data_IF_839403795653
#
_entry.id   IF_839403795653
#
_cell.length_a   1.000
_cell.length_b   1.000
_cell.length_c   1.000
_cell.angle_alpha   90.00
_cell.angle_beta   90.00
_cell.angle_gamma   90.00
#
_symmetry.space_group_name_H-M   'P 1'
#
loop_
_entity.id
_entity.type
_entity.pdbx_description
1 polymer ?
#
# COMPACT_ATOMS: atom_id res chain seq x y z
N UNK A 1 9.51 -5.57 10.94
CA UNK A 1 10.03 -5.63 9.45
C UNK A 1 9.93 -7.29 9.12
N UNK A 2 9.22 -7.59 8.36
CA UNK A 2 8.37 -8.79 7.37
C UNK A 2 9.39 -9.02 6.39
N UNK A 3 9.48 -7.91 5.73
CA UNK A 3 9.91 -8.00 4.08
C UNK A 3 11.14 -8.04 4.08
N UNK A 4 12.22 -9.18 3.19
CA UNK A 4 13.36 -9.22 3.10
C UNK A 4 13.88 -7.91 2.06
N UNK A 5 15.12 -7.66 2.30
CA UNK A 5 15.57 -6.30 1.88
C UNK A 5 15.59 -6.03 0.17
N UNK A 6 15.83 -7.69 -0.55
CA UNK A 6 15.06 -7.75 -1.77
C UNK A 6 13.39 -7.22 -2.00
N UNK A 7 13.04 -7.98 -1.57
CA UNK A 7 11.57 -7.55 -1.61
C UNK A 7 11.29 -6.52 -1.27
N UNK A 8 11.57 -5.80 0.02
CA UNK A 8 11.51 -4.16 0.17
C UNK A 8 11.65 -3.68 -1.00
N UNK A 9 12.25 -3.13 -1.84
CA UNK A 9 13.00 -2.56 -3.10
C UNK A 9 12.28 -3.06 -3.89
N UNK A 10 11.31 -4.43 -3.85
CA UNK A 10 9.95 -4.68 -5.31
C UNK A 10 9.18 -3.78 -4.85
N UNK A 11 8.75 -3.86 -3.52
CA UNK A 11 7.27 -3.12 -2.75
C UNK A 11 7.62 -1.48 -3.23
N UNK A 12 9.22 -0.97 -2.94
CA UNK A 12 9.18 0.26 -3.05
C UNK A 12 9.09 0.64 -4.18
N UNK A 13 9.68 0.19 -5.62
CA UNK A 13 9.67 0.67 -7.03
C UNK A 13 8.34 0.33 -7.29
N UNK A 14 7.27 -0.52 -6.96
CA UNK A 14 6.04 -0.59 -7.26
C UNK A 14 4.94 0.01 -6.49
N UNK A 15 5.18 0.72 -5.60
CA UNK A 15 4.61 1.29 -4.76
C UNK A 15 4.73 2.98 -5.63
N UNK A 16 5.62 2.96 -5.77
CA UNK A 16 6.18 4.60 -6.27
C UNK A 16 5.64 4.72 -7.90
N UNK A 17 5.60 3.77 -8.30
CA UNK A 17 4.74 3.28 -10.14
C UNK A 17 3.29 3.84 -9.13
N UNK A 18 2.79 3.31 -8.54
CA UNK A 18 1.17 3.40 -8.13
C UNK A 18 1.26 4.64 -7.26
N UNK A 19 2.08 5.60 -7.21
CA UNK A 19 1.67 6.43 -6.20
C UNK A 19 2.88 7.74 -6.65
N UNK A 20 3.46 7.87 -7.97
CA UNK A 20 4.72 8.88 -8.38
C UNK A 20 5.03 9.58 -7.57
N UNK A 21 6.10 10.65 -7.65
CA UNK A 21 5.92 12.29 -7.22
C UNK A 21 5.76 12.78 -8.37
N UNK A 22 5.04 13.55 -8.28
CA UNK A 22 4.38 14.83 -9.18
C UNK A 22 4.60 16.30 -8.31
N UNK A 23 4.46 17.04 -9.52
CA UNK A 23 3.88 18.76 -9.27
C UNK A 23 3.18 19.07 -8.29
N UNK A 24 2.39 18.09 -7.75
CA UNK A 24 1.27 18.20 -6.54
C UNK A 24 1.99 17.93 -5.09
N UNK A 25 3.10 16.86 -5.16
CA UNK A 25 3.57 16.04 -3.71
C UNK A 25 4.15 15.04 -4.46
N UNK A 26 5.37 14.84 -2.72
CA UNK A 26 6.00 13.47 -2.88
C UNK A 26 4.96 12.20 -3.20
N UNK A 27 5.99 11.08 -3.79
CA UNK A 27 5.95 9.73 -4.17
C UNK A 27 5.43 9.14 -2.99
N UNK A 28 5.01 8.03 -3.38
CA UNK A 28 4.60 6.67 -1.91
C UNK A 28 6.33 6.44 -1.44
N UNK A 29 7.15 6.34 -2.20
CA UNK A 29 8.86 6.31 -1.51
C UNK A 29 9.40 7.82 -0.54
N UNK A 30 8.96 8.70 -0.91
CA UNK A 30 9.11 9.76 0.32
C UNK A 30 8.17 9.91 1.52
N UNK A 31 7.24 9.55 0.97
CA UNK A 31 5.92 8.98 1.93
C UNK A 31 5.82 8.13 2.90
N UNK A 32 7.33 7.61 2.78
CA UNK A 32 7.21 5.93 3.18
C UNK A 32 6.54 4.68 3.94
N UNK A 33 5.67 5.15 2.44
CA UNK A 33 4.77 3.79 1.75
C UNK A 33 5.13 2.70 1.84
N UNK A 34 6.42 1.92 1.72
CA UNK A 34 6.78 0.48 1.86
C UNK A 34 7.07 0.19 3.07
N UNK A 35 7.86 1.19 4.27
CA UNK A 35 7.86 0.84 5.29
C UNK A 35 6.28 0.44 6.20
N UNK A 36 5.41 1.38 5.61
CA UNK A 36 3.79 1.20 6.26
C UNK A 36 3.02 -0.09 5.35
N UNK A 37 3.55 -0.62 4.38
CA UNK A 37 3.52 -2.11 4.04
C UNK A 37 4.27 -2.88 4.73
N UNK A 38 5.59 -3.01 5.00
CA UNK A 38 6.27 -3.97 5.99
C UNK A 38 5.78 -3.86 7.09
N UNK A 39 5.27 -3.05 8.04
CA UNK A 39 4.69 -2.74 9.31
C UNK A 39 3.48 -3.68 9.46
N UNK A 40 2.64 -3.69 8.38
CA UNK A 40 1.30 -4.14 7.69
C UNK A 40 1.56 -5.54 7.79
N UNK A 41 2.67 -5.51 6.85
CA UNK A 41 2.92 -7.50 6.83
C UNK A 41 3.22 -8.06 8.14
N UNK A 42 4.02 -7.66 8.97
CA UNK A 42 4.73 -7.95 10.08
C UNK A 42 3.52 -8.08 11.11
N UNK A 43 2.66 -7.71 11.60
CA UNK A 43 1.45 -7.14 12.33
C UNK A 43 0.52 -8.19 11.95
N UNK A 44 -1.06 -8.60 12.79
CA UNK A 44 -2.09 -8.77 12.13
C UNK A 44 -2.87 -8.56 11.29
N UNK A 45 -2.54 -7.37 10.34
CA UNK A 45 -3.26 -7.54 9.18
C UNK A 45 -2.41 -8.48 8.52
N UNK A 46 -1.38 -8.70 7.94
CA UNK A 46 -0.57 -9.57 7.57
C UNK A 46 -0.96 -10.82 7.56
N UNK A 47 -0.93 -10.93 8.79
CA UNK A 47 -1.34 -12.83 9.20
C UNK A 47 -2.83 -13.03 9.64
N UNK A 48 -3.45 -11.99 8.87
CA UNK A 48 -5.11 -12.06 9.23
C UNK A 48 -5.27 -12.28 10.46
N UNK A 49 -4.86 -11.72 11.48
CA UNK A 49 -5.29 -12.43 12.79
C UNK A 49 -6.36 -12.20 13.26
N UNK A 50 -7.40 -11.08 12.42
CA UNK A 50 -9.03 -10.78 12.72
C UNK A 50 -9.57 -11.24 12.29
N UNK A 51 -9.47 -12.10 11.18
CA UNK A 51 -9.87 -12.86 10.48
C UNK A 51 -10.30 -14.24 10.63
N UNK A 52 -11.53 -14.61 10.08
CA UNK A 52 -12.07 -15.88 9.94
C UNK A 52 -10.91 -16.95 8.94
N UNK A 53 -9.99 -17.80 9.32
CA UNK A 53 -8.81 -18.43 8.73
C UNK A 53 -9.07 -19.96 8.51
N UNK A 54 -10.51 -20.55 9.13
CA UNK A 54 -10.13 -22.15 9.18
C UNK A 54 -11.38 -22.17 7.83
N UNK A 55 -11.12 -23.82 7.62
CA UNK A 55 -11.50 -24.07 6.44
C UNK A 55 -12.86 -25.06 6.85
N UNK A 56 -13.64 -24.90 5.39
CA UNK A 56 -13.69 -25.30 4.39
C UNK A 56 -13.26 -23.53 3.55
N UNK A 57 -12.94 -23.91 2.78
CA UNK A 57 -12.33 -22.36 1.82
C UNK A 57 -13.08 -22.55 0.10
N UNK A 58 -13.75 -21.32 0.09
CA UNK A 58 -14.71 -21.19 -1.53
C UNK A 58 -14.02 -20.02 -2.06
N UNK A 59 -14.34 -20.23 -2.77
CA UNK A 59 -14.29 -19.14 -4.29
C UNK A 59 -15.24 -17.83 -3.56
N UNK A 60 -14.94 -17.35 -3.11
CA UNK A 60 -16.05 -15.79 -2.76
C UNK A 60 -16.56 -15.00 -4.02
N UNK A 61 -18.19 -13.98 -3.65
CA UNK A 61 -18.42 -13.42 -4.79
C UNK A 61 -17.56 -12.54 -5.02
N UNK A 62 -17.42 -11.62 -6.38
CA UNK A 62 -16.86 -10.44 -6.83
C UNK A 62 -16.43 -9.96 -5.18
N UNK A 63 -18.10 -9.50 -4.88
CA UNK A 63 -17.96 -8.96 -3.78
C UNK A 63 -17.52 -8.80 -2.38
N UNK A 64 -17.60 -9.93 -1.97
CA UNK A 64 -16.75 -10.73 -0.99
C UNK A 64 -15.41 -10.66 -0.18
N UNK A 65 -14.54 -10.13 -1.56
CA UNK A 65 -12.95 -10.51 -1.16
C UNK A 65 -12.31 -11.58 -1.77
N UNK A 66 -10.90 -11.57 -0.87
CA UNK A 66 -10.32 -12.98 -0.77
C UNK A 66 -10.77 -13.73 0.12
N UNK A 67 -11.25 -14.98 0.09
CA UNK A 67 -11.67 -15.82 0.79
C UNK A 67 -11.09 -17.31 0.62
N UNK A 68 -9.76 -17.22 0.26
CA UNK A 68 -8.53 -18.30 0.30
C UNK A 68 -7.88 -18.64 2.01
N UNK A 69 -7.14 -19.50 1.82
CA UNK A 69 -6.00 -20.25 3.21
C UNK A 69 -4.89 -19.07 2.94
N UNK A 70 -4.49 -18.54 2.33
CA UNK A 70 -3.53 -17.94 2.49
C UNK A 70 -3.62 -16.49 3.17
N UNK A 71 -2.19 -16.67 4.32
CA UNK A 71 -2.34 -15.35 4.94
C UNK A 71 -2.02 -13.99 3.71
N UNK A 72 -2.06 -12.36 4.23
CA UNK A 72 -1.69 -11.57 3.10
C UNK A 72 -0.61 -11.50 2.70
N UNK A 73 0.08 -12.04 4.00
CA UNK A 73 1.60 -11.66 4.02
C UNK A 73 2.49 -12.97 3.23
N UNK A 74 1.58 -13.96 2.98
CA UNK A 74 1.85 -15.17 2.26
C UNK A 74 1.46 -14.69 0.43
N UNK A 75 0.66 -14.26 0.44
CA UNK A 75 0.51 -13.98 -0.56
C UNK A 75 1.03 -12.70 -1.45
N UNK A 76 1.60 -12.06 -0.33
CA UNK A 76 3.03 -10.41 -0.65
C UNK A 76 4.02 -11.48 -1.24
N UNK A 77 4.60 -12.67 -0.14
CA UNK A 77 5.52 -13.27 -0.85
C UNK A 77 5.70 -13.91 -2.22
N UNK A 78 4.25 -14.66 -2.27
CA UNK A 78 4.07 -15.44 -3.89
C UNK A 78 4.33 -14.27 -4.89
N UNK A 79 3.88 -13.40 -4.86
CA UNK A 79 3.39 -11.98 -5.80
C UNK A 79 4.99 -11.51 -5.79
N UNK A 80 5.41 -10.91 -5.21
CA UNK A 80 7.09 -10.55 -5.25
C UNK A 80 8.17 -11.05 -6.17
N UNK A 81 7.67 -12.81 -5.31
CA UNK A 81 8.81 -13.44 -6.13
C UNK A 81 8.05 -13.54 -7.27
N UNK A 82 6.65 -13.43 -8.33
CA UNK A 82 6.61 -14.05 -9.76
C UNK A 82 6.57 -12.68 -10.24
N UNK A 83 6.49 -11.44 -9.47
CA UNK A 83 7.29 -10.00 -10.02
C UNK A 83 8.25 -10.22 -10.85
N UNK A 84 9.10 -10.39 -9.44
CA UNK A 84 10.96 -10.25 -10.24
C UNK A 84 11.26 -11.67 -10.92
N UNK A 85 10.33 -12.89 -11.30
CA UNK A 85 10.14 -14.09 -12.06
C UNK A 85 9.84 -13.39 -13.25
N UNK A 86 8.67 -12.90 -13.41
CA UNK A 86 7.86 -12.59 -14.61
C UNK A 86 9.07 -11.16 -15.67
N UNK A 87 9.35 -9.94 -14.92
CA UNK A 87 10.83 -9.42 -14.78
C UNK A 87 12.08 -9.63 -15.83
N UNK A 88 12.73 -11.21 -14.91
CA UNK A 88 13.62 -11.70 -15.34
C UNK A 88 13.28 -12.39 -16.56
N UNK A 89 12.23 -12.93 -16.99
CA UNK A 89 12.04 -13.77 -18.29
C UNK A 89 11.78 -12.85 -19.32
N UNK A 90 11.15 -11.51 -18.95
CA UNK A 90 10.59 -10.24 -19.93
C UNK A 90 11.37 -9.80 -20.46
N UNK A 91 12.48 -9.35 -19.40
CA UNK A 91 13.13 -8.01 -19.79
C UNK A 91 14.84 -8.63 -19.46
N UNK A 92 14.98 -9.88 -18.49
CA UNK A 92 16.37 -10.11 -18.41
C UNK A 92 16.79 -9.18 -17.13
N UNK A 93 15.98 -8.98 -16.27
CA UNK A 93 16.48 -7.64 -15.38
C UNK A 93 15.24 -7.82 -13.93
N UNK A 94 15.72 -7.86 -12.63
CA UNK A 94 15.13 -7.57 -12.03
C UNK A 94 13.83 -6.65 -11.96
N UNK A 95 12.96 -6.87 -11.71
CA UNK A 95 11.95 -5.54 -11.56
C UNK A 95 12.28 -4.21 -10.94
N UNK A 96 12.55 -4.03 -9.85
CA UNK A 96 13.69 -2.23 -9.57
C UNK A 96 14.32 -2.09 -10.25
N UNK A 97 15.02 -2.93 -11.27
CA UNK A 97 16.37 -2.17 -12.37
C UNK A 97 15.73 -2.18 -13.34
N UNK A 98 14.48 -2.16 -13.87
CA UNK A 98 13.33 -2.24 -15.10
C UNK A 98 13.26 -0.56 -15.43
N UNK A 99 13.70 -0.17 -16.13
CA UNK A 99 13.01 1.00 -16.42
C UNK A 99 11.51 1.50 -16.36
N UNK A 100 10.85 2.90 -16.54
CA UNK A 100 10.37 3.13 -15.30
C UNK A 100 8.60 2.29 -16.61
N UNK A 101 8.70 2.63 -17.70
CA UNK A 101 7.80 1.99 -18.54
C UNK A 101 7.59 0.68 -18.67
N UNK A 102 8.49 -0.04 -18.13
CA UNK A 102 9.17 -1.28 -18.09
C UNK A 102 8.43 -1.80 -16.84
N UNK A 103 8.43 -1.00 -15.62
CA UNK A 103 7.73 -1.56 -14.62
C UNK A 103 6.58 -1.54 -14.61
N UNK A 104 5.85 -0.57 -15.15
CA UNK A 104 4.27 -0.28 -15.23
C UNK A 104 3.66 -1.32 -16.42
N UNK A 105 4.62 -1.50 -17.32
CA UNK A 105 4.56 -2.75 -18.17
C UNK A 105 4.33 -4.02 -17.41
N UNK A 106 4.89 -4.43 -16.12
CA UNK A 106 4.32 -5.51 -15.34
C UNK A 106 3.70 -5.32 -14.46
N UNK A 107 3.00 -4.33 -13.74
CA UNK A 107 2.51 -4.08 -12.52
C UNK A 107 0.88 -4.17 -13.84
N UNK A 108 1.10 -3.72 -14.91
CA UNK A 108 -0.09 -3.88 -15.92
C UNK A 108 -0.64 -5.25 -16.08
N UNK A 109 0.72 -6.20 -16.24
CA UNK A 109 0.39 -7.53 -16.72
C UNK A 109 -0.25 -7.85 -15.26
N UNK A 110 0.04 -7.67 -14.06
CA UNK A 110 -0.16 -7.94 -12.43
C UNK A 110 -2.22 -7.36 -12.91
N UNK A 111 -2.27 -6.17 -12.68
CA UNK A 111 -3.84 -5.88 -12.92
C UNK A 111 -4.49 -6.44 -14.12
N UNK A 112 -4.02 -6.50 -15.21
CA UNK A 112 -4.93 -7.86 -16.33
C UNK A 112 -4.86 -9.43 -15.80
N UNK A 113 -4.61 -9.64 -15.11
CA UNK A 113 -3.83 -11.02 -14.85
C UNK A 113 -3.72 -12.03 -16.03
N UNK A 114 -2.53 -11.21 -16.60
CA UNK A 114 -1.65 -11.57 -17.77
C UNK A 114 -0.53 -13.04 -16.45
N UNK A 115 0.14 -12.36 -15.78
CA UNK A 115 0.85 -13.42 -14.70
C UNK A 115 -0.23 -14.16 -14.20
N UNK A 116 0.26 -15.08 -13.84
CA UNK A 116 -0.54 -16.49 -13.69
C UNK A 116 0.35 -16.67 -11.97
N UNK A 117 -0.40 -16.36 -10.70
CA UNK A 117 -0.02 -16.49 -9.70
C UNK A 117 -1.05 -17.87 -9.15
N UNK A 118 -0.33 -19.04 -8.34
CA UNK A 118 -1.19 -20.45 -7.92
C UNK A 118 -2.52 -20.23 -7.52
N UNK A 119 -2.68 -19.43 -6.54
CA UNK A 119 -3.63 -19.47 -5.22
C UNK A 119 -4.43 -18.44 -5.85
N UNK A 120 -4.23 -16.67 -5.94
CA UNK A 120 -4.97 -15.87 -5.97
C UNK A 120 -4.50 -15.58 -7.49
N UNK A 121 -5.56 -14.32 -8.01
CA UNK A 121 -5.47 -13.78 -8.89
C UNK A 121 -4.21 -12.79 -9.08
N UNK A 122 -3.54 -12.55 -10.13
CA UNK A 122 -2.94 -11.31 -10.34
C UNK A 122 -3.24 -9.79 -10.11
N UNK A 123 -4.14 -10.05 -10.66
CA UNK A 123 -5.45 -8.53 -10.25
C UNK A 123 -6.04 -8.30 -8.93
N UNK A 124 -6.06 -9.39 -7.95
CA UNK A 124 -6.24 -9.49 -7.08
C UNK A 124 -5.35 -8.95 -6.12
N UNK A 125 -4.14 -9.46 -5.98
CA UNK A 125 -2.82 -9.15 -5.47
C UNK A 125 -2.07 -7.34 -5.84
N UNK A 126 -2.86 -6.95 -6.95
CA UNK A 126 -2.71 -5.65 -7.92
C UNK A 126 -3.24 -4.75 -6.73
N UNK A 127 -4.56 -5.22 -6.42
CA UNK A 127 -5.36 -4.55 -5.79
C UNK A 127 -5.25 -4.36 -4.56
N UNK A 128 -4.69 -5.03 -3.82
CA UNK A 128 -4.43 -5.45 -2.63
C UNK A 128 -3.48 -4.12 -1.98
N UNK A 129 -2.06 -4.69 -3.43
CA UNK A 129 -1.10 -3.49 -3.40
C UNK A 129 -1.40 -2.08 -3.41
N UNK A 130 -2.52 -1.82 -4.51
CA UNK A 130 -2.86 -0.42 -4.66
C UNK A 130 -3.59 0.41 -3.15
N UNK A 131 -4.42 -0.40 -2.46
CA UNK A 131 -5.24 -0.34 -1.26
C UNK A 131 -4.18 0.16 -0.12
N UNK A 132 -2.96 -1.01 -0.21
CA UNK A 132 -1.76 -0.85 0.89
C UNK A 132 -1.22 0.23 0.43
N UNK A 133 -0.93 1.05 -1.05
CA UNK A 133 -0.04 2.12 -1.25
C UNK A 133 -1.16 3.19 -0.92
N UNK A 134 -2.16 3.09 -1.10
CA UNK A 134 -3.23 4.70 -0.47
C UNK A 134 -3.60 4.49 0.68
N UNK A 135 -3.64 3.63 1.44
CA UNK A 135 -3.64 3.26 2.91
C UNK A 135 -2.14 4.52 3.24
N UNK A 136 -1.20 3.51 3.02
CA UNK A 136 0.12 4.11 3.50
C UNK A 136 0.37 5.48 3.02
N UNK A 137 -0.19 6.10 1.95
CA UNK A 137 0.04 7.71 1.39
C UNK A 137 -1.12 8.77 2.73
N UNK A 138 -1.96 8.32 2.56
CA UNK A 138 -3.36 8.50 3.70
C UNK A 138 -3.21 8.52 4.97
N UNK A 139 -3.38 7.30 5.72
CA UNK A 139 -3.47 7.17 7.04
C UNK A 139 -2.47 7.73 7.80
N UNK A 140 -2.63 7.99 8.81
CA UNK A 140 -1.76 8.79 10.25
C UNK A 140 -0.79 8.26 10.16
N UNK A 141 0.50 9.30 10.16
CA UNK A 141 1.72 8.81 9.91
C UNK A 141 2.21 7.82 11.11
N UNK A 142 1.85 8.09 12.17
CA UNK A 142 1.88 7.33 13.33
C UNK A 142 1.68 5.36 13.21
N UNK A 143 1.15 5.11 11.99
CA UNK A 143 1.51 3.51 11.29
C UNK A 143 2.48 3.26 10.83
N UNK A 144 3.33 4.29 10.09
CA UNK A 144 5.23 4.43 9.54
C UNK A 144 5.12 4.85 7.86
N UNK A 145 3.48 5.63 7.63
CA UNK A 145 3.51 5.89 6.01
C UNK A 145 3.19 7.10 6.06
N UNK A 146 2.60 8.08 5.31
CA UNK A 146 2.65 9.50 5.39
C UNK A 146 3.60 10.47 5.40
N UNK A 147 4.86 10.33 5.30
CA UNK A 147 5.96 10.69 6.29
C UNK A 147 5.80 12.09 6.77
N UNK A 148 6.02 13.01 7.31
CA UNK A 148 5.64 14.75 7.43
C UNK A 148 4.30 15.16 7.25
N UNK A 149 2.97 14.16 7.44
CA UNK A 149 1.65 14.33 7.43
C UNK A 149 1.57 15.18 5.55
N UNK A 150 2.06 14.82 4.70
CA UNK A 150 2.57 15.15 3.67
C UNK A 150 1.44 15.24 2.79
N UNK A 151 1.08 13.72 2.73
CA UNK A 151 -0.23 13.41 1.65
C UNK A 151 -1.84 14.23 2.42
N UNK A 152 -1.41 14.20 3.71
CA UNK A 152 -2.60 15.27 4.28
C UNK A 152 -2.57 16.32 3.87
N UNK A 153 -1.30 17.47 4.11
CA UNK A 153 -0.75 18.83 3.21
C UNK A 153 -1.65 18.58 2.43
N UNK A 154 -1.58 18.13 0.90
CA UNK A 154 -1.58 17.68 -0.18
C UNK A 154 -3.20 18.30 -0.88
N UNK A 155 -3.44 17.30 0.51
CA UNK A 155 -5.67 17.40 0.51
C UNK A 155 -5.83 18.50 0.98
N UNK A 156 -4.95 19.28 1.62
CA UNK A 156 -5.42 20.40 2.71
C UNK A 156 -6.05 19.74 4.37
N UNK A 157 -6.03 18.35 4.50
CA UNK A 157 -6.93 17.57 5.27
C UNK A 157 -6.12 17.68 6.63
N UNK A 158 -6.71 18.23 7.54
CA UNK A 158 -6.24 18.71 9.14
C UNK A 158 -5.80 17.59 9.80
N UNK A 159 -6.07 16.61 9.57
CA UNK A 159 -5.82 15.39 10.22
C UNK A 159 -6.81 15.55 11.73
N UNK A 160 -5.94 14.98 12.91
CA UNK A 160 -6.75 14.71 13.91
C UNK A 160 -6.88 16.41 14.93
N UNK A 161 -8.06 16.71 14.55
CA UNK A 161 -8.20 18.00 15.40
C UNK A 161 -8.72 18.14 16.82
N UNK A 162 -9.00 18.29 17.39
CA UNK A 162 -9.79 18.13 18.73
C UNK A 162 -11.07 18.52 19.12
N UNK A 163 -11.16 19.82 18.17
CA UNK A 163 -12.60 20.65 17.85
C UNK A 163 -12.69 21.41 17.21
N UNK A 164 -13.81 21.37 15.69
CA UNK A 164 -13.98 22.72 14.99
C UNK A 164 -15.24 23.31 15.02
N UNK A 165 -15.15 23.49 16.52
CA UNK A 165 -16.97 24.32 16.95
C UNK A 165 -16.27 26.18 16.39
N UNK A 166 -14.91 26.49 16.31
CA UNK A 166 -14.79 27.81 16.30
C UNK A 166 -14.90 28.06 15.14
N UNK A 167 -15.07 27.00 14.04
CA UNK A 167 -14.94 27.20 12.26
C UNK A 167 -16.00 26.11 12.17
N UNK A 168 -16.85 25.87 12.12
CA UNK A 168 -17.84 25.10 11.90
C UNK A 168 -18.76 26.11 11.25
N UNK A 169 -19.07 26.69 11.74
CA UNK A 169 -20.41 28.32 11.67
C UNK A 169 -19.69 29.13 10.42
N UNK A 170 -18.45 29.18 9.79
CA UNK A 170 -17.90 29.62 9.05
C UNK A 170 -18.45 29.46 7.29
N UNK A 171 -18.75 29.90 7.04
CA UNK A 171 -19.06 29.92 5.35
C UNK A 171 -17.62 29.63 4.37
N UNK A 172 -16.49 30.11 5.22
CA UNK A 172 -15.18 30.19 4.55
C UNK A 172 -14.18 29.07 5.24
N UNK A 173 -13.45 28.29 4.22
CA UNK A 173 -12.62 27.39 3.95
C UNK A 173 -11.47 27.93 5.10
N UNK A 174 -11.56 27.17 6.18
CA UNK A 174 -10.08 27.32 6.87
C UNK A 174 -9.06 26.48 6.82
N UNK A 175 -7.77 27.12 6.11
CA UNK A 175 -6.89 26.52 6.44
C UNK A 175 -6.03 25.66 7.68
N UNK A 176 -6.17 24.82 8.34
CA UNK A 176 -5.71 24.14 9.39
C UNK A 176 -4.02 23.24 9.12
N UNK A 177 -2.88 23.29 9.82
CA UNK A 177 -2.25 22.36 10.13
C UNK A 177 -2.52 20.89 10.33
N UNK A 178 -2.04 20.09 9.19
CA UNK A 178 -2.27 18.33 10.09
C UNK A 178 -1.75 18.41 11.33
N UNK A 179 -2.18 17.36 12.24
CA UNK A 179 -2.20 17.05 13.37
C UNK A 179 -2.80 15.63 13.41
N UNK A 180 -1.59 15.38 13.69
CA UNK A 180 -1.35 13.49 13.83
C UNK A 180 -1.86 12.89 15.01
N UNK A 181 -2.17 11.87 15.09
CA UNK A 181 -3.02 11.38 16.15
C UNK A 181 -1.75 11.06 17.37
N UNK A 182 -0.24 11.15 17.26
CA UNK A 182 0.86 10.50 18.24
C UNK A 182 0.89 12.05 18.63
N UNK A 183 0.75 13.28 18.32
CA UNK A 183 0.44 14.07 19.26
C UNK A 183 -0.11 14.49 20.51
N UNK A 184 -1.32 13.67 20.65
CA UNK A 184 -2.64 13.48 21.85
C UNK A 184 -2.09 11.95 22.43
N UNK A 185 -0.79 11.09 22.36
CA UNK A 185 -0.84 9.80 22.83
C UNK A 185 0.28 10.79 24.20
N UNK A 186 0.13 10.04 25.42
CA UNK A 186 1.15 10.20 26.73
C UNK A 186 2.43 9.65 26.08
N UNK A 187 3.58 10.37 26.11
CA UNK A 187 5.22 10.17 26.03
C UNK A 187 5.35 8.97 26.82
#
# INVERSE_FOLDING_TARGET
>A
MYLTQEQFFIVEAATERIFPADDNGPGAKELGVPYFIDHQLAGEWGSNGREYMQAPFYTGEKTQGYQGRLKRKEIFDIALQEMQNFSMKKYQKKFKDLEVEQQDAVLKAFETDEVKLTTISASAFFKTLFGSTMEGVYADPLYGGNNNMAGWKMKNFPGNQMAYTKIIEQDKFEKMQPVSLREHLPH
#
